data_IF_515404902321
#
_entry.id   IF_515404902321
#
_cell.length_a   1.000
_cell.length_b   1.000
_cell.length_c   1.000
_cell.angle_alpha   90.00
_cell.angle_beta   90.00
_cell.angle_gamma   90.00
#
_symmetry.space_group_name_H-M   'P 1'
#
loop_
_entity.id
_entity.type
_entity.pdbx_description
1 polymer ?
#
# COMPACT_ATOMS: atom_id res chain seq x y z
N UNK A 1 -14.91 0.27 -7.08
CA UNK A 1 -14.03 0.75 -7.81
C UNK A 1 -12.80 1.18 -6.83
N UNK A 2 -13.16 2.13 -5.86
CA UNK A 2 -12.12 2.30 -5.02
C UNK A 2 -11.17 0.94 -4.53
N UNK A 3 -11.45 0.11 -3.63
CA UNK A 3 -11.21 -1.11 -2.91
C UNK A 3 -10.12 -1.73 -3.75
N UNK A 4 -10.87 -1.91 -5.22
CA UNK A 4 -10.20 -2.92 -6.00
C UNK A 4 -9.05 -2.28 -6.89
N UNK A 5 -9.01 -1.26 -7.14
CA UNK A 5 -7.23 -1.05 -7.33
C UNK A 5 -6.27 -0.65 -6.26
N UNK A 6 -6.94 -0.63 -5.09
CA UNK A 6 -6.03 -0.61 -3.94
C UNK A 6 -5.10 -1.62 -3.61
N UNK A 7 -5.99 -3.15 -3.84
CA UNK A 7 -5.81 -4.35 -3.48
C UNK A 7 -5.08 -4.75 -4.93
N UNK A 8 -5.15 -4.18 -6.04
CA UNK A 8 -4.27 -4.31 -7.40
C UNK A 8 -2.60 -3.82 -6.61
N UNK A 9 -2.73 -2.51 -6.33
CA UNK A 9 -1.50 -1.73 -5.74
C UNK A 9 -0.79 -2.65 -4.93
N UNK A 10 -1.62 -3.13 -3.62
CA UNK A 10 -1.14 -3.65 -2.53
C UNK A 10 -0.60 -5.54 -3.21
N UNK A 11 -0.87 -6.00 -3.99
CA UNK A 11 -0.63 -7.34 -4.73
C UNK A 11 0.90 -6.97 -5.50
N UNK A 12 1.24 -5.40 -6.07
CA UNK A 12 2.42 -5.22 -6.87
C UNK A 12 3.52 -5.07 -5.40
N UNK A 13 3.41 -4.87 -4.46
CA UNK A 13 4.33 -4.25 -3.50
C UNK A 13 4.87 -5.98 -3.42
N UNK A 14 6.20 -5.48 -3.35
CA UNK A 14 7.60 -6.17 -2.66
C UNK A 14 7.17 -6.83 -1.63
N UNK A 15 7.82 -8.12 -1.01
CA UNK A 15 8.13 -8.80 0.14
C UNK A 15 9.31 -8.18 1.31
N UNK A 16 9.08 -7.06 2.01
CA UNK A 16 9.91 -6.59 2.79
C UNK A 16 10.69 -5.31 2.13
N UNK A 17 9.51 -4.25 1.13
CA UNK A 17 9.73 -2.75 0.66
C UNK A 17 8.20 -2.04 1.44
N UNK A 18 8.37 -1.71 2.28
CA UNK A 18 7.76 -1.05 2.67
C UNK A 18 6.97 0.25 2.28
N UNK A 19 5.87 0.59 2.22
CA UNK A 19 5.59 1.44 1.01
C UNK A 19 4.59 2.32 2.10
N UNK A 20 4.71 4.05 2.51
CA UNK A 20 4.56 4.70 3.46
C UNK A 20 3.04 5.59 2.43
N UNK A 21 2.12 5.02 2.99
CA UNK A 21 0.69 5.77 2.53
C UNK A 21 0.83 6.83 3.91
N UNK A 22 0.32 8.47 3.15
CA UNK A 22 0.07 9.84 4.01
C UNK A 22 -1.24 9.61 4.66
N UNK A 23 -1.28 10.22 5.63
CA UNK A 23 -2.55 9.81 6.43
C UNK A 23 -3.19 11.60 6.38
N UNK A 24 -4.56 11.38 6.85
CA UNK A 24 -5.17 12.73 7.68
C UNK A 24 -4.55 13.91 8.39
N UNK A 25 -3.67 13.06 8.89
CA UNK A 25 -2.96 14.02 9.60
C UNK A 25 -1.61 14.52 8.82
N UNK A 26 -1.09 15.93 8.54
CA UNK A 26 -0.27 16.06 7.79
C UNK A 26 1.23 16.09 8.28
N UNK A 27 1.12 15.37 9.43
CA UNK A 27 2.59 14.49 10.09
C UNK A 27 2.54 13.21 10.39
N UNK A 28 1.75 12.80 9.53
CA UNK A 28 1.40 11.00 9.93
C UNK A 28 1.57 10.47 8.80
N UNK A 29 2.18 8.99 9.03
CA UNK A 29 2.61 8.05 7.48
C UNK A 29 1.66 6.90 8.05
N UNK A 30 1.30 6.00 7.06
CA UNK A 30 0.56 4.84 7.60
C UNK A 30 1.65 4.19 6.80
N UNK A 31 2.59 3.18 7.27
CA UNK A 31 3.62 1.59 6.61
C UNK A 31 2.92 0.68 5.81
N UNK A 32 3.02 0.27 5.19
CA UNK A 32 2.75 -0.78 5.09
C UNK A 32 3.37 -1.50 4.19
N UNK A 33 3.86 -2.86 5.06
CA UNK A 33 4.97 -3.94 4.65
C UNK A 33 4.27 -4.96 4.03
N UNK A 34 4.63 -5.55 3.26
CA UNK A 34 3.93 -7.15 2.50
C UNK A 34 4.90 -8.35 3.07
N UNK A 35 4.17 -8.96 3.51
CA UNK A 35 4.92 -9.81 5.07
C UNK A 35 4.59 -11.80 4.73
N UNK A 36 5.76 -12.16 5.07
CA UNK A 36 5.09 -13.94 5.20
C UNK A 36 5.16 -13.75 6.42
N UNK A 37 3.70 -14.26 7.03
CA UNK A 37 3.21 -15.14 8.69
C UNK A 37 3.63 -16.26 8.21
N UNK A 38 4.58 -17.28 8.51
CA UNK A 38 4.43 -18.68 8.09
C UNK A 38 4.41 -19.36 6.20
N UNK A 39 3.38 -19.82 6.23
CA UNK A 39 3.42 -19.79 4.80
C UNK A 39 2.57 -19.22 4.02
N UNK A 40 1.68 -17.86 4.61
CA UNK A 40 1.15 -17.00 3.98
C UNK A 40 1.43 -15.89 3.90
N UNK A 41 0.87 -14.75 2.57
CA UNK A 41 1.36 -13.84 2.68
C UNK A 41 0.36 -13.06 3.69
N UNK A 42 1.00 -11.90 4.01
CA UNK A 42 0.46 -11.04 4.88
C UNK A 42 0.17 -9.22 4.66
N UNK A 43 -0.29 -8.37 5.12
CA UNK A 43 0.12 -7.33 4.86
C UNK A 43 0.64 -6.59 6.24
N UNK A 44 1.30 -6.18 7.21
CA UNK A 44 1.44 -5.22 7.97
C UNK A 44 1.50 -3.78 7.76
N UNK A 45 1.01 -3.45 8.83
CA UNK A 45 0.40 -2.03 8.68
C UNK A 45 0.69 -1.57 10.16
N UNK A 46 1.70 -0.40 9.89
CA UNK A 46 1.99 0.35 11.14
C UNK A 46 1.49 1.72 11.18
N UNK A 47 1.06 1.81 12.39
CA UNK A 47 0.26 3.17 12.27
C UNK A 47 -0.10 3.47 13.63
N UNK A 48 0.79 5.05 14.08
CA UNK A 48 0.29 5.54 14.91
C UNK A 48 0.82 5.05 16.66
N UNK A 49 2.08 4.22 16.33
CA UNK A 49 2.52 3.13 17.52
C UNK A 49 1.65 2.06 17.54
N UNK A 50 1.09 1.91 16.79
CA UNK A 50 0.59 -0.07 16.19
C UNK A 50 0.79 -0.60 15.37
N UNK A 51 1.01 -1.76 15.36
CA UNK A 51 0.99 -2.53 14.09
C UNK A 51 -0.18 -3.71 14.13
N UNK A 52 -0.32 -3.36 12.86
CA UNK A 52 -1.55 -4.47 12.84
C UNK A 52 -1.07 -5.57 11.58
N UNK A 53 -1.55 -6.87 11.64
CA UNK A 53 -1.10 -7.91 10.78
C UNK A 53 -2.28 -8.22 9.94
N UNK A 54 -2.73 -8.12 8.52
CA UNK A 54 -4.22 -8.51 7.80
C UNK A 54 -3.50 -8.73 6.45
N UNK A 55 -5.30 -9.62 6.38
CA UNK A 55 -4.91 -10.10 5.20
C UNK A 55 -5.24 -9.09 4.01
N UNK A 56 -5.08 -9.81 2.74
CA UNK A 56 -5.31 -8.22 1.50
C UNK A 56 -6.57 -7.30 1.49
N UNK A 57 -7.56 -8.24 2.26
CA UNK A 57 -8.73 -7.84 2.17
C UNK A 57 -8.90 -6.49 2.99
N UNK A 58 -8.72 -7.35 4.34
CA UNK A 58 -8.64 -6.85 5.31
C UNK A 58 -8.01 -5.44 5.18
N UNK A 59 -6.54 -5.56 5.08
CA UNK A 59 -5.58 -4.44 4.80
C UNK A 59 -5.86 -3.08 3.72
N UNK A 60 -7.00 -3.52 2.73
CA UNK A 60 -6.74 -2.61 2.05
C UNK A 60 -8.33 -1.81 2.57
N UNK A 61 -9.55 -2.29 3.62
CA UNK A 61 -9.89 -2.01 3.99
C UNK A 61 -9.97 -0.71 5.14
N UNK A 62 -8.83 -1.46 5.94
CA UNK A 62 -8.24 -0.35 6.76
C UNK A 62 -7.40 0.67 6.20
N UNK A 63 -6.93 0.35 5.08
CA UNK A 63 -6.33 1.58 4.71
C UNK A 63 -6.95 2.78 4.12
N UNK A 64 -8.17 2.10 3.37
CA UNK A 64 -9.17 2.84 2.46
C UNK A 64 -9.66 3.53 3.94
N UNK A 65 -10.05 3.14 4.93
CA UNK A 65 -10.67 3.86 6.13
C UNK A 65 -9.73 5.15 6.74
N UNK A 66 -8.94 5.11 6.87
CA UNK A 66 -7.53 5.98 7.32
C UNK A 66 -6.55 6.54 6.61
N UNK A 67 -6.84 6.36 5.46
CA UNK A 67 -6.78 7.38 3.85
C UNK A 67 -7.78 8.60 3.58
N UNK A 68 -7.01 9.34 3.80
CA UNK A 68 -7.75 11.05 3.21
C UNK A 68 -7.49 10.75 1.40
N UNK A 69 -8.75 10.85 1.17
CA UNK A 69 -8.98 11.14 -0.47
C UNK A 69 -8.34 12.10 -1.12
N UNK A 70 -7.70 13.63 -0.53
CA UNK A 70 -7.22 14.40 -0.82
C UNK A 70 -5.90 14.54 -1.33
N UNK A 71 -4.70 12.97 -1.14
CA UNK A 71 -3.64 12.60 -1.03
C UNK A 71 -3.51 11.58 -2.50
N UNK A 72 -4.80 10.74 -3.00
CA UNK A 72 -4.61 10.30 -4.30
C UNK A 72 -3.60 10.53 -5.42
N UNK A 73 -3.38 11.81 -5.21
CA UNK A 73 -2.64 12.53 -6.66
C UNK A 73 -1.51 12.12 -6.06
N UNK A 74 -0.77 11.98 -4.59
CA UNK A 74 0.77 11.70 -4.55
C UNK A 74 0.90 10.79 -5.08
N UNK A 75 0.12 9.30 -4.80
CA UNK A 75 0.60 7.83 -4.48
C UNK A 75 0.06 7.54 -6.42
N UNK A 76 -0.34 8.20 -6.88
CA UNK A 76 -0.43 8.16 -8.40
C UNK A 76 0.78 8.80 -8.97
N UNK A 77 1.91 9.41 -8.05
CA UNK A 77 2.84 9.74 -8.67
C UNK A 77 3.87 8.78 -8.46
N UNK A 78 4.06 8.20 -7.31
CA UNK A 78 4.79 7.35 -6.57
C UNK A 78 4.79 5.74 -7.43
N UNK A 79 3.69 5.34 -7.51
CA UNK A 79 3.35 4.19 -8.38
C UNK A 79 3.33 4.23 -9.96
N UNK A 80 3.11 5.73 -10.76
CA UNK A 80 3.70 5.55 -11.70
C UNK A 80 4.81 5.68 -11.84
N UNK A 81 5.69 6.04 -11.12
CA UNK A 81 7.30 5.51 -11.35
C UNK A 81 7.64 4.12 -11.31
N UNK A 82 6.91 3.24 -10.75
CA UNK A 82 6.76 1.66 -10.56
C UNK A 82 6.60 1.32 -11.80
N UNK A 83 5.47 1.98 -12.52
CA UNK A 83 4.55 1.10 -13.63
C UNK A 83 5.77 1.32 -15.07
N UNK A 84 7.02 2.24 -14.66
CA UNK A 84 7.48 2.72 -15.74
C UNK A 84 8.64 2.27 -16.19
N UNK A 85 8.92 0.95 -14.91
CA UNK A 85 9.93 0.34 -14.94
C UNK A 85 9.52 -1.36 -16.76
N UNK A 86 8.22 -1.04 -16.07
CA UNK A 86 7.52 -2.06 -17.30
C UNK A 86 7.32 -2.23 -18.64
N UNK A 87 7.84 -0.79 -19.05
CA UNK A 87 7.88 -0.46 -20.30
C UNK A 87 9.25 -0.24 -21.13
N UNK A 88 10.34 -1.29 -20.80
CA UNK A 88 11.45 -1.46 -21.46
C UNK A 88 11.05 -2.93 -22.45
N UNK A 89 10.37 -3.07 -22.98
CA UNK A 89 10.23 -4.30 -23.78
C UNK A 89 9.27 -4.56 -24.60
N UNK A 90 9.30 -3.36 -25.44
CA UNK A 90 8.51 -3.33 -26.91
C UNK A 90 10.15 -3.14 -28.15
N UNK A 91 10.18 -4.47 -28.59
CA UNK A 91 11.20 -4.72 -29.88
C UNK A 91 10.74 -4.37 -30.88
#
# INVERSE_FOLDING_TARGET
>A
MKAQELKESLKKMNIGEPVYFPTAKSDSYMEVDRVFVGIKVAWAIRYQNEEIVLDLDEAAEYIAKHWNQNLKKVIDQQFSELDEIEDLGEY
#
